data_IF_407933674033
#
_entry.id   IF_407933674033
#
_cell.length_a   1.000
_cell.length_b   1.000
_cell.length_c   1.000
_cell.angle_alpha   90.00
_cell.angle_beta   90.00
_cell.angle_gamma   90.00
#
_symmetry.space_group_name_H-M   'P 1'
#
loop_
_entity.id
_entity.type
_entity.pdbx_description
1 polymer ?
#
# COMPACT_ATOMS: atom_id res chain seq x y z
N UNK A 1 -2.62 -16.53 10.32
CA UNK A 1 -2.94 -14.83 9.51
C UNK A 1 -4.00 -13.98 10.57
N UNK A 2 -4.05 -12.83 10.16
CA UNK A 2 -4.98 -12.17 10.54
C UNK A 2 -6.56 -12.75 10.10
N UNK A 3 -7.97 -12.57 11.34
CA UNK A 3 -8.93 -13.06 10.67
C UNK A 3 -9.73 -11.64 9.82
N UNK A 4 -10.53 -12.04 9.21
CA UNK A 4 -11.07 -11.10 8.52
C UNK A 4 -11.65 -10.12 9.58
N UNK A 5 -12.48 -10.95 10.21
CA UNK A 5 -13.11 -9.63 11.68
C UNK A 5 -12.11 -9.04 12.31
N UNK A 6 -10.76 -8.94 12.32
CA UNK A 6 -9.48 -8.54 12.79
C UNK A 6 -9.05 -7.64 11.35
N UNK A 7 -9.25 -7.78 10.59
CA UNK A 7 -8.47 -6.97 9.23
C UNK A 7 -10.04 -6.27 8.53
N UNK A 8 -11.15 -6.14 9.05
CA UNK A 8 -12.46 -5.75 9.08
C UNK A 8 -12.50 -4.01 9.78
N UNK A 9 -11.36 -4.07 10.67
CA UNK A 9 -11.26 -2.46 10.91
C UNK A 9 -10.02 -1.98 10.67
N UNK A 10 -10.17 -0.47 10.80
CA UNK A 10 -8.33 -0.28 11.10
C UNK A 10 -7.17 -0.95 12.07
N UNK A 11 -6.27 -1.73 11.05
CA UNK A 11 -5.15 -2.67 12.39
C UNK A 11 -3.68 -1.76 11.82
N UNK A 12 -2.81 -3.06 11.95
CA UNK A 12 -1.28 -2.64 11.69
C UNK A 12 -0.64 -1.67 12.54
N UNK A 13 -1.06 -1.35 13.83
CA UNK A 13 0.04 -0.45 14.40
C UNK A 13 -0.30 -0.52 15.86
N UNK A 14 -0.43 -1.98 16.26
CA UNK A 14 0.08 -2.78 17.59
C UNK A 14 0.74 -4.27 17.61
N UNK A 15 2.08 -4.02 18.01
CA UNK A 15 2.88 -4.70 18.11
C UNK A 15 2.38 -6.31 18.60
N UNK A 16 1.15 -5.89 19.43
CA UNK A 16 0.81 -7.66 20.07
C UNK A 16 0.06 -8.00 18.95
N UNK A 17 -0.57 -7.89 18.31
CA UNK A 17 -1.22 -8.14 17.00
C UNK A 17 -0.43 -9.69 16.46
N UNK A 18 -1.28 -10.82 16.66
CA UNK A 18 -0.36 -12.17 16.69
C UNK A 18 -0.06 -12.45 15.52
N UNK A 19 -0.63 -11.98 14.34
CA UNK A 19 0.06 -12.02 13.12
C UNK A 19 1.17 -11.24 12.66
N UNK A 20 2.23 -10.71 13.57
CA UNK A 20 3.53 -10.11 13.64
C UNK A 20 4.35 -11.24 14.04
N UNK A 21 5.61 -11.26 12.71
CA UNK A 21 6.55 -11.98 13.44
C UNK A 21 7.41 -11.07 13.95
N UNK A 22 7.77 -10.41 13.27
CA UNK A 22 8.95 -8.82 13.98
C UNK A 22 7.90 -8.04 13.28
N UNK A 23 7.85 -6.59 14.25
CA UNK A 23 7.86 -5.35 14.75
C UNK A 23 8.31 -4.24 15.13
N UNK A 24 8.58 -3.15 14.87
CA UNK A 24 8.93 -2.23 16.11
C UNK A 24 7.98 -1.42 17.03
N UNK A 25 8.35 -1.29 17.96
CA UNK A 25 7.77 -0.78 18.76
C UNK A 25 7.83 0.07 19.43
N UNK A 26 6.75 1.55 18.98
CA UNK A 26 7.35 2.83 18.66
C UNK A 26 5.95 3.44 20.38
N UNK A 27 7.36 4.04 21.00
CA UNK A 27 6.85 4.43 22.12
C UNK A 27 6.78 6.26 22.21
N UNK A 28 5.88 6.40 23.36
CA UNK A 28 5.29 8.39 23.13
C UNK A 28 7.25 8.70 23.17
N UNK A 29 7.53 8.69 23.43
CA UNK A 29 9.28 9.52 23.66
C UNK A 29 10.01 9.36 22.37
N UNK A 30 9.61 7.86 21.58
CA UNK A 30 10.63 7.42 20.61
C UNK A 30 9.99 8.23 19.61
N UNK A 31 8.43 8.40 19.24
CA UNK A 31 7.93 9.37 18.61
C UNK A 31 8.19 10.66 18.48
N UNK A 32 8.24 11.11 19.71
CA UNK A 32 8.52 12.84 19.96
C UNK A 32 9.86 12.95 19.17
N UNK A 33 10.63 11.99 19.30
CA UNK A 33 12.54 12.19 18.40
C UNK A 33 12.19 11.65 16.91
N UNK A 34 11.61 10.78 16.83
CA UNK A 34 11.48 10.43 14.91
C UNK A 34 9.81 10.23 14.51
N UNK A 35 9.05 11.81 14.60
CA UNK A 35 7.64 11.33 14.46
C UNK A 35 7.57 10.56 12.77
N UNK A 36 8.36 9.78 12.33
CA UNK A 36 7.64 9.66 10.86
C UNK A 36 8.41 8.23 10.63
N UNK A 37 8.95 8.10 11.66
CA UNK A 37 10.38 6.19 11.95
C UNK A 37 9.30 5.16 10.97
N UNK A 38 7.35 5.30 11.32
CA UNK A 38 6.51 3.93 11.48
C UNK A 38 6.08 4.45 10.42
N UNK A 39 5.26 3.15 9.58
CA UNK A 39 4.31 3.08 8.09
C UNK A 39 3.30 4.09 8.95
N UNK A 40 2.45 3.69 10.23
CA UNK A 40 1.45 4.70 10.39
C UNK A 40 2.39 6.15 10.68
N UNK A 41 3.31 6.41 11.13
CA UNK A 41 3.39 8.28 10.92
C UNK A 41 3.30 8.69 9.70
N UNK A 42 3.76 8.02 8.33
CA UNK A 42 3.63 7.77 6.94
C UNK A 42 2.27 7.66 6.41
N UNK A 43 1.67 7.08 6.79
CA UNK A 43 0.50 6.40 5.94
C UNK A 43 -1.18 7.08 6.84
N UNK A 44 -0.97 7.70 8.55
CA UNK A 44 -1.84 7.09 9.40
C UNK A 44 -2.58 8.63 8.13
N UNK A 45 -3.87 7.89 8.45
CA UNK A 45 -5.17 8.81 7.99
C UNK A 45 -6.38 9.21 9.09
N UNK A 46 -5.71 8.86 10.74
CA UNK A 46 -6.54 8.54 11.88
C UNK A 46 -5.70 10.03 12.77
N UNK A 47 -5.02 10.64 12.32
CA UNK A 47 -4.47 11.76 13.21
C UNK A 47 -5.13 13.21 13.01
N UNK A 48 -5.06 13.38 14.77
CA UNK A 48 -5.67 14.54 15.34
C UNK A 48 -4.98 15.93 14.68
N UNK A 49 -3.69 15.72 14.64
CA UNK A 49 -3.01 17.63 14.07
C UNK A 49 -3.22 17.10 12.55
N UNK A 50 -3.85 16.26 12.20
CA UNK A 50 -4.41 16.62 10.36
C UNK A 50 -3.24 16.37 9.66
N UNK A 51 -1.84 15.50 9.69
CA UNK A 51 -0.47 15.46 9.47
C UNK A 51 -0.78 15.17 7.88
N UNK A 52 -1.86 14.32 7.34
CA UNK A 52 -2.32 13.98 6.01
C UNK A 52 -3.35 15.49 5.30
N UNK A 53 -4.25 15.83 5.98
CA UNK A 53 -4.79 17.65 5.61
C UNK A 53 -3.71 18.16 5.45
N UNK A 54 -2.70 18.75 6.96
CA UNK A 54 -1.90 19.70 7.18
C UNK A 54 -0.66 19.71 6.02
N UNK A 55 -0.71 18.69 5.46
CA UNK A 55 0.36 18.38 4.76
C UNK A 55 0.55 18.09 3.48
N UNK A 56 -0.95 17.93 2.81
CA UNK A 56 -1.69 17.29 1.86
C UNK A 56 -0.89 15.89 1.24
N UNK A 57 -0.62 15.35 2.39
CA UNK A 57 0.37 14.02 2.06
C UNK A 57 -0.21 12.58 2.06
N UNK A 58 -1.72 12.62 1.47
CA UNK A 58 -2.66 11.51 1.04
C UNK A 58 -2.30 10.46 0.62
N UNK A 59 -1.76 9.28 1.38
CA UNK A 59 -1.31 8.45 0.79
C UNK A 59 -2.89 6.93 0.13
N UNK A 60 -2.68 7.03 -1.18
CA UNK A 60 -3.73 6.62 -1.75
C UNK A 60 -3.34 5.33 -2.60
N UNK A 61 -4.18 4.31 -2.38
CA UNK A 61 -3.97 3.52 -4.07
C UNK A 61 -4.42 3.56 -4.95
N UNK A 62 -2.98 3.79 -6.17
CA UNK A 62 -3.84 3.62 -7.02
C UNK A 62 -5.15 3.31 -7.43
N UNK A 63 -5.79 3.78 -8.52
CA UNK A 63 -7.43 3.28 -8.87
C UNK A 63 -7.23 1.90 -9.64
N UNK A 64 -6.52 1.52 -10.58
CA UNK A 64 -5.98 0.87 -11.72
C UNK A 64 -5.68 -0.96 -10.39
N UNK A 65 -5.17 -0.29 -9.80
CA UNK A 65 -5.30 -1.35 -8.74
C UNK A 65 -6.55 -2.04 -8.10
N UNK A 66 -6.58 -0.27 -6.78
CA UNK A 66 -7.96 -0.60 -6.08
C UNK A 66 -9.48 -1.12 -7.33
N UNK A 67 -9.90 -0.94 -8.61
CA UNK A 67 -10.76 -1.63 -9.35
C UNK A 67 -10.44 -2.97 -9.72
N UNK A 68 -9.51 -3.60 -9.29
CA UNK A 68 -9.05 -5.42 -9.72
C UNK A 68 -9.36 -5.96 -8.32
N UNK A 69 -9.73 -5.24 -7.06
CA UNK A 69 -10.02 -5.92 -5.69
C UNK A 69 -11.56 -6.24 -5.92
N UNK A 70 -12.00 -7.43 -5.96
CA UNK A 70 -13.25 -7.55 -5.62
C UNK A 70 -14.23 -7.05 -4.39
N UNK A 71 -15.16 -6.71 -4.73
CA UNK A 71 -16.13 -6.89 -3.72
C UNK A 71 -16.50 -7.49 -2.60
N UNK A 72 -16.21 -8.45 -2.83
CA UNK A 72 -16.59 -9.66 -1.75
C UNK A 72 -14.91 -9.88 -1.05
N UNK A 73 -14.17 -9.84 -1.14
CA UNK A 73 -12.61 -9.61 -0.72
C UNK A 73 -12.83 -7.90 -0.14
N UNK A 74 -12.24 -8.12 1.60
CA UNK A 74 -12.78 -7.62 2.70
C UNK A 74 -11.30 -6.13 2.73
N UNK A 75 -10.22 -6.80 2.04
CA UNK A 75 -8.97 -5.84 2.03
C UNK A 75 -10.01 -4.70 0.70
N UNK A 76 -10.99 -4.19 0.44
CA UNK A 76 -11.20 -3.39 -0.74
C UNK A 76 -11.18 -2.61 0.41
N UNK A 77 -12.30 -2.63 1.47
CA UNK A 77 -12.50 -1.80 2.41
C UNK A 77 -11.11 -0.49 3.36
N UNK A 78 -9.79 -1.57 2.82
CA UNK A 78 -8.73 -0.74 3.47
C UNK A 78 -8.59 0.37 3.00
N UNK A 79 -9.49 0.94 2.03
CA UNK A 79 -9.18 2.13 1.48
C UNK A 79 -10.67 2.57 1.38
N UNK A 80 -10.69 4.26 1.19
CA UNK A 80 -11.94 4.48 1.42
C UNK A 80 -12.70 4.67 -0.26
N UNK A 81 -13.85 4.63 -0.66
CA UNK A 81 -13.89 4.78 -2.41
C UNK A 81 -14.16 6.07 -2.60
N UNK A 82 -14.43 6.47 -4.07
CA UNK A 82 -14.44 7.86 -4.30
C UNK A 82 -15.73 8.90 -3.92
N UNK A 83 -16.68 8.03 -3.12
CA UNK A 83 -17.64 8.70 -1.70
C UNK A 83 -17.26 8.75 -0.77
N UNK A 84 -15.65 9.02 -0.35
CA UNK A 84 -15.27 8.66 0.89
C UNK A 84 -15.85 7.81 1.73
N UNK A 85 -16.43 6.48 1.13
CA UNK A 85 -16.77 5.70 2.27
C UNK A 85 -15.78 4.06 2.47
N UNK A 86 -15.92 3.92 3.37
CA UNK A 86 -15.33 2.52 4.00
C UNK A 86 -16.15 1.57 5.43
N UNK A 87 -16.28 0.49 4.81
CA UNK A 87 -16.89 -0.22 6.28
C UNK A 87 -16.44 -0.32 7.12
N UNK A 88 -14.74 -0.11 7.18
CA UNK A 88 -13.42 -0.05 8.48
C UNK A 88 -13.90 0.92 9.39
N UNK A 89 -14.44 2.29 9.00
CA UNK A 89 -14.52 3.67 9.52
C UNK A 89 -15.95 3.72 9.82
N UNK A 90 -16.65 3.13 9.71
CA UNK A 90 -18.36 3.22 9.52
C UNK A 90 -18.72 3.50 11.14
N UNK A 91 -19.20 4.24 11.89
CA UNK A 91 -19.61 4.82 13.21
C UNK A 91 -17.92 4.88 14.01
N UNK A 92 -16.98 5.34 13.80
CA UNK A 92 -15.57 5.66 13.97
C UNK A 92 -16.36 7.45 14.09
N UNK A 93 -15.66 7.96 15.03
CA UNK A 93 -16.01 9.38 15.35
C UNK A 93 -14.38 9.97 14.83
N UNK A 94 -14.15 11.74 14.64
CA UNK A 94 -13.37 12.15 14.66
C UNK A 94 -13.65 13.40 15.48
N UNK A 95 -12.60 14.33 15.62
CA UNK A 95 -12.62 15.63 16.59
C UNK A 95 -13.75 16.56 15.39
N UNK A 96 -15.30 16.68 15.97
CA UNK A 96 -16.04 17.25 15.12
C UNK A 96 -16.85 16.17 14.08
N UNK A 97 -16.27 15.48 13.87
CA UNK A 97 -17.26 14.72 12.54
C UNK A 97 -17.07 13.33 12.85
N UNK A 98 -18.80 12.79 12.35
CA UNK A 98 -18.68 11.42 12.54
C UNK A 98 -19.08 10.65 10.97
N UNK A 99 -18.26 9.66 10.74
CA UNK A 99 -18.70 9.06 9.57
C UNK A 99 -20.22 8.58 9.31
N UNK A 100 -20.92 8.77 8.08
CA UNK A 100 -20.66 9.29 6.85
C UNK A 100 -20.82 11.05 6.68
N UNK A 101 -20.53 11.21 7.66
CA UNK A 101 -21.41 12.86 7.87
C UNK A 101 -19.73 13.91 7.12
N UNK A 102 -19.74 13.74 5.86
CA UNK A 102 -18.38 13.67 5.09
C UNK A 102 -18.14 15.65 5.05
N UNK A 103 -17.44 16.16 5.39
CA UNK A 103 -17.58 17.41 4.40
C UNK A 103 -15.52 17.00 4.13
N UNK A 104 -15.59 17.15 2.48
CA UNK A 104 -14.84 17.22 1.40
C UNK A 104 -13.48 18.24 1.99
N UNK A 105 -12.09 17.18 2.01
CA UNK A 105 -10.68 17.73 2.20
C UNK A 105 -10.79 18.93 1.41
N UNK A 106 -11.53 19.60 0.33
CA UNK A 106 -11.50 20.86 -0.61
C UNK A 106 -12.24 22.15 0.24
N UNK A 107 -12.98 21.56 1.59
CA UNK A 107 -13.51 22.73 1.86
C UNK A 107 -12.55 23.94 2.82
N UNK A 108 -11.58 24.06 2.21
CA UNK A 108 -11.22 25.19 2.69
C UNK A 108 -10.37 24.89 4.89
N UNK A 109 -10.20 23.63 4.81
CA UNK A 109 -9.47 23.26 6.49
C UNK A 109 -10.64 22.97 7.23
N UNK A 110 -12.16 22.89 7.03
CA UNK A 110 -13.13 22.80 7.34
C UNK A 110 -13.27 21.09 7.13
N UNK A 111 -13.03 20.26 6.70
CA UNK A 111 -12.45 19.03 6.44
C UNK A 111 -12.95 18.55 7.91
N UNK A 112 -13.96 17.67 7.93
CA UNK A 112 -14.52 16.71 9.55
C UNK A 112 -13.70 15.40 9.26
N UNK A 113 -13.34 14.82 7.97
CA UNK A 113 -12.45 13.82 7.35
C UNK A 113 -11.49 14.20 6.71
N UNK A 114 -10.28 13.54 7.50
CA UNK A 114 -9.11 13.89 6.46
C UNK A 114 -8.32 12.90 5.50
N UNK A 115 -9.48 12.79 4.52
CA UNK A 115 -9.75 11.83 3.30
C UNK A 115 -9.95 12.78 2.25
N UNK A 116 -9.09 11.90 1.02
CA UNK A 116 -9.35 12.22 -0.28
C UNK A 116 -9.99 10.71 -0.66
N UNK A 117 -10.40 10.43 -2.11
CA UNK A 117 -11.21 9.66 -2.40
C UNK A 117 -9.54 8.59 -2.72
N UNK A 118 -9.82 7.39 -2.41
CA UNK A 118 -8.79 5.90 -2.39
C UNK A 118 -7.60 6.25 -0.75
N UNK A 119 -7.86 7.28 -0.27
CA UNK A 119 -7.21 6.99 1.01
C UNK A 119 -6.75 6.11 1.62
N UNK A 120 -5.89 5.59 2.23
CA UNK A 120 -6.03 4.27 3.01
C UNK A 120 -6.25 4.45 4.29
N UNK A 121 -7.20 3.32 4.90
CA UNK A 121 -7.76 3.03 6.26
C UNK A 121 -7.37 2.07 6.95
N UNK A 122 -6.25 1.19 6.48
CA UNK A 122 -5.81 -0.16 6.70
C UNK A 122 -5.01 0.19 7.70
N UNK A 123 -4.45 0.92 7.85
CA UNK A 123 -3.01 1.50 8.82
C UNK A 123 -3.80 2.28 10.31
N UNK A 124 -4.25 1.36 11.14
CA UNK A 124 -5.25 2.04 12.38
C UNK A 124 -4.27 2.82 13.48
N UNK A 125 -4.23 3.04 14.46
CA UNK A 125 -4.15 4.39 15.48
C UNK A 125 -4.58 3.57 17.19
N UNK A 126 -3.86 4.23 17.92
CA UNK A 126 -4.11 3.80 19.09
C UNK A 126 -5.21 4.38 20.01
N UNK A 127 -5.45 6.13 19.33
CA UNK A 127 -6.54 7.14 20.03
C UNK A 127 -6.76 7.72 18.04
N UNK A 128 -7.84 7.71 18.01
CA UNK A 128 -7.87 8.62 17.00
C UNK A 128 -8.41 9.73 17.12
N UNK A 129 -7.75 10.51 16.25
CA UNK A 129 -7.26 12.03 16.88
C UNK A 129 -6.39 12.77 17.72
N UNK A 130 -5.43 11.46 18.03
CA UNK A 130 -4.20 11.53 18.67
C UNK A 130 -3.30 12.63 17.73
N UNK A 131 -2.58 12.99 18.69
CA UNK A 131 -1.42 13.89 18.08
C UNK A 131 0.12 13.29 17.47
N UNK A 132 -0.07 11.76 18.92
CA UNK A 132 1.27 11.36 18.22
C UNK A 132 1.53 10.46 17.34
N UNK A 133 2.52 9.95 17.36
CA UNK A 133 2.85 9.00 16.19
C UNK A 133 3.51 7.87 17.09
N UNK A 134 2.96 7.68 17.97
CA UNK A 134 3.55 6.17 18.75
C UNK A 134 2.89 4.64 18.24
N UNK A 135 2.28 4.68 17.25
CA UNK A 135 1.75 3.33 16.79
C UNK A 135 2.89 2.69 16.24
N UNK A 136 3.05 1.33 16.50
CA UNK A 136 3.94 0.31 16.27
C UNK A 136 4.36 -0.03 14.47
N UNK A 137 4.83 -0.50 14.15
CA UNK A 137 5.30 -0.66 12.59
C UNK A 137 5.40 -2.26 12.34
N UNK A 138 4.67 -2.49 11.85
CA UNK A 138 4.76 -4.37 11.40
C UNK A 138 6.25 -4.06 10.03
N UNK A 139 7.45 -5.04 10.46
CA UNK A 139 8.22 -5.37 9.95
C UNK A 139 7.93 -6.89 8.56
N UNK A 140 7.54 -7.43 9.97
CA UNK A 140 7.42 -8.99 9.27
C UNK A 140 5.87 -9.66 9.71
N UNK A 141 4.93 -10.24 8.73
CA UNK A 141 3.87 -10.95 8.86
C UNK A 141 3.86 -12.14 8.35
N UNK A 142 3.03 -12.76 8.97
CA UNK A 142 2.68 -14.19 8.43
C UNK A 142 2.40 -14.34 7.58
N UNK A 143 0.93 -13.56 6.63
CA UNK A 143 0.60 -13.29 5.58
C UNK A 143 2.06 -13.17 4.43
N UNK A 144 2.83 -12.27 4.69
CA UNK A 144 3.88 -12.42 4.12
C UNK A 144 4.65 -13.63 3.74
N UNK A 145 5.05 -14.28 4.60
CA UNK A 145 5.24 -16.00 4.74
C UNK A 145 4.54 -16.97 4.32
N UNK A 146 3.74 -16.83 3.81
CA UNK A 146 2.28 -17.63 2.96
C UNK A 146 3.00 -17.17 1.66
N UNK A 147 2.73 -16.00 1.27
CA UNK A 147 2.58 -15.26 0.12
C UNK A 147 3.90 -15.59 -0.55
N UNK A 148 4.82 -15.66 0.49
CA UNK A 148 6.52 -15.84 -0.02
C UNK A 148 6.52 -17.48 -0.35
N UNK A 149 5.84 -18.28 0.48
CA UNK A 149 5.62 -19.93 0.37
C UNK A 149 4.72 -20.15 -1.29
N UNK A 150 3.88 -19.41 -1.68
CA UNK A 150 2.72 -19.67 -2.76
C UNK A 150 4.00 -19.37 -4.12
N UNK A 151 4.44 -18.42 -4.26
CA UNK A 151 5.55 -17.90 -4.75
C UNK A 151 6.35 -18.92 -4.96
N UNK A 152 7.16 -19.43 -4.16
CA UNK A 152 7.89 -20.32 -3.90
C UNK A 152 7.67 -21.69 -4.74
N UNK A 153 6.65 -21.77 -4.71
CA UNK A 153 6.02 -23.38 -5.56
C UNK A 153 5.93 -22.75 -6.83
N UNK A 154 5.31 -21.57 -7.15
CA UNK A 154 4.77 -21.29 -8.22
C UNK A 154 6.20 -21.39 -9.06
N UNK A 155 7.43 -20.80 -8.69
CA UNK A 155 8.86 -20.75 -9.63
C UNK A 155 9.22 -22.26 -9.83
N UNK A 156 8.71 -23.00 -8.58
CA UNK A 156 9.39 -24.58 -8.89
C UNK A 156 8.40 -24.85 -9.89
N UNK A 157 7.46 -24.46 -10.48
CA UNK A 157 6.66 -25.24 -11.55
C UNK A 157 5.24 -26.27 -10.56
N UNK A 158 5.64 -26.21 -9.50
CA UNK A 158 4.94 -27.35 -8.56
C UNK A 158 3.22 -26.01 -8.31
N UNK A 159 2.33 -26.09 -9.50
CA UNK A 159 1.44 -24.98 -9.43
C UNK A 159 0.24 -25.02 -7.88
N UNK A 160 0.34 -26.46 -8.69
CA UNK A 160 -0.75 -26.80 -7.77
C UNK A 160 -0.58 -26.77 -5.92
N UNK A 161 0.18 -26.56 -5.73
CA UNK A 161 0.95 -26.42 -4.67
C UNK A 161 0.91 -25.28 -4.13
N UNK A 162 1.33 -23.79 -4.98
CA UNK A 162 0.97 -23.00 -5.48
C UNK A 162 -0.36 -22.27 -4.81
N UNK A 163 -1.55 -22.89 -6.02
CA UNK A 163 -2.95 -22.76 -5.84
C UNK A 163 -3.43 -22.91 -4.17
N UNK A 164 -3.13 -24.34 -3.81
CA UNK A 164 -3.27 -24.75 -2.26
C UNK A 164 -3.29 -23.71 -1.10
N UNK A 165 -2.01 -23.12 -1.07
CA UNK A 165 -1.41 -22.09 -0.92
C UNK A 165 -2.18 -21.06 -1.18
N UNK A 166 -2.47 -20.75 -1.67
CA UNK A 166 -2.77 -19.18 -2.07
C UNK A 166 -3.96 -18.97 -1.65
N UNK A 167 -5.08 -20.18 -2.24
CA UNK A 167 -6.50 -20.58 -2.47
C UNK A 167 -6.81 -20.56 -0.43
N UNK A 168 -6.01 -20.63 0.24
CA UNK A 168 -6.27 -21.74 1.76
C UNK A 168 -6.15 -20.19 2.46
N UNK A 169 -5.16 -19.29 2.22
CA UNK A 169 -4.81 -17.89 2.48
C UNK A 169 -6.35 -17.33 2.47
N UNK A 170 -6.58 -16.55 1.05
CA UNK A 170 -7.19 -15.91 0.54
C UNK A 170 -8.39 -16.08 0.90
N UNK A 171 -9.06 -17.34 0.75
CA UNK A 171 -10.30 -17.81 1.36
C UNK A 171 -10.76 -17.37 2.53
N UNK A 172 -9.95 -18.48 3.26
CA UNK A 172 -9.95 -18.10 5.04
C UNK A 172 -9.96 -17.27 5.30
N UNK A 173 -9.15 -16.21 5.29
CA UNK A 173 -9.02 -14.78 5.45
C UNK A 173 -9.06 -13.53 5.07
N UNK A 174 -9.75 -13.14 3.85
CA UNK A 174 -9.93 -12.25 2.99
C UNK A 174 -11.15 -12.17 1.73
N UNK A 175 -11.22 -13.21 1.34
CA UNK A 175 -12.39 -13.09 0.41
C UNK A 175 -12.93 -14.93 0.15
N UNK A 176 -13.91 -15.47 0.76
CA UNK A 176 -14.64 -16.91 1.00
C UNK A 176 -14.69 -17.26 -0.83
N UNK A 177 -14.99 -16.13 -1.35
CA UNK A 177 -15.61 -16.11 -2.65
C UNK A 177 -14.20 -16.30 -3.58
N UNK A 178 -13.45 -16.47 -3.22
CA UNK A 178 -11.71 -16.17 -4.00
C UNK A 178 -11.44 -17.78 -4.86
N UNK A 179 -10.76 -17.86 -5.88
CA UNK A 179 -10.81 -18.62 -6.97
C UNK A 179 -9.35 -18.40 -7.67
N UNK A 180 -8.12 -18.72 -7.80
CA UNK A 180 -7.49 -18.74 -8.73
C UNK A 180 -7.73 -18.95 -10.24
N UNK A 181 -9.00 -19.62 -10.28
CA UNK A 181 -9.01 -20.38 -11.91
C UNK A 181 -10.48 -18.90 -12.08
N UNK A 182 -10.57 -18.39 -11.19
CA UNK A 182 -11.64 -17.72 -11.70
C UNK A 182 -10.52 -15.90 -11.89
N UNK A 183 -9.54 -15.49 -11.78
CA UNK A 183 -8.63 -14.96 -11.75
C UNK A 183 -8.58 -14.72 -13.57
N UNK A 184 -8.40 -13.35 -14.37
CA UNK A 184 -7.54 -13.16 -15.38
C UNK A 184 -6.24 -13.18 -16.17
N UNK A 185 -5.77 -13.36 -14.76
CA UNK A 185 -3.99 -13.52 -14.79
C UNK A 185 -3.31 -14.98 -14.80
N UNK A 186 -2.19 -15.14 -15.28
CA UNK A 186 -1.74 -16.06 -14.57
C UNK A 186 -1.02 -16.13 -13.47
N UNK A 187 -0.85 -17.51 -12.67
CA UNK A 187 -0.31 -18.12 -11.21
C UNK A 187 0.48 -16.86 -10.99
N UNK A 188 1.12 -16.72 -11.35
CA UNK A 188 2.58 -15.65 -10.89
C UNK A 188 2.38 -14.25 -10.51
N UNK A 189 1.40 -13.36 -11.82
CA UNK A 189 0.83 -12.48 -11.31
C UNK A 189 -0.59 -12.32 -10.77
N UNK A 190 -1.00 -13.42 -10.36
CA UNK A 190 -2.13 -13.47 -9.40
C UNK A 190 -1.19 -13.65 -8.38
N UNK A 191 -0.15 -14.08 -7.89
CA UNK A 191 0.56 -13.96 -6.73
C UNK A 191 0.98 -13.00 -6.04
N UNK A 192 1.65 -12.14 -7.89
CA UNK A 192 2.19 -10.33 -7.32
C UNK A 192 0.73 -9.97 -6.86
N UNK A 193 -0.64 -9.84 -7.78
CA UNK A 193 -1.65 -9.11 -7.12
C UNK A 193 -2.21 -9.01 -6.07
N UNK A 194 -2.08 -10.58 -5.37
CA UNK A 194 -2.50 -10.42 -3.76
C UNK A 194 -1.28 -9.58 -3.13
N UNK A 195 -0.10 -10.28 -3.50
CA UNK A 195 0.82 -9.46 -2.46
C UNK A 195 0.32 -7.93 -2.47
N UNK A 196 0.81 -7.55 -3.74
CA UNK A 196 0.42 -5.68 -3.83
C UNK A 196 -0.75 -5.34 -2.91
N UNK A 197 -1.73 -6.28 -2.98
CA UNK A 197 -3.23 -5.65 -2.35
C UNK A 197 -2.50 -5.99 -0.66
N UNK A 198 -2.59 -6.98 -0.39
CA UNK A 198 -2.17 -7.28 0.99
C UNK A 198 -1.08 -6.78 1.68
N UNK A 199 0.16 -6.61 1.15
CA UNK A 199 1.27 -5.59 1.88
C UNK A 199 1.57 -4.51 1.28
N UNK A 200 0.57 -3.84 0.66
CA UNK A 200 0.59 -2.32 0.66
C UNK A 200 0.26 -1.42 1.44
N UNK A 201 1.80 -0.69 1.61
CA UNK A 201 2.03 0.59 2.16
C UNK A 201 2.98 0.01 3.09
N UNK A 202 3.14 -1.28 3.12
CA UNK A 202 4.95 -2.01 4.05
C UNK A 202 6.07 -2.10 3.13
N UNK A 203 6.04 -1.35 2.42
CA UNK A 203 7.49 -1.12 1.19
C UNK A 203 8.38 -2.24 0.91
N UNK A 204 7.28 -3.09 0.43
CA UNK A 204 7.48 -4.14 -0.44
C UNK A 204 7.20 -3.54 -2.37
N UNK A 205 6.94 -2.37 -2.55
CA UNK A 205 6.95 -2.70 -4.17
C UNK A 205 7.40 -2.00 -4.77
N UNK A 206 8.89 -1.57 -4.40
CA UNK A 206 9.81 -1.20 -5.04
C UNK A 206 10.51 -2.66 -5.31
N UNK A 207 10.85 -3.06 -4.33
CA UNK A 207 11.63 -4.51 -4.56
C UNK A 207 10.94 -5.48 -5.47
N UNK A 208 9.43 -5.55 -4.79
CA UNK A 208 8.55 -6.68 -5.66
C UNK A 208 8.96 -6.31 -7.51
N UNK A 209 8.24 -5.03 -7.62
CA UNK A 209 8.60 -4.72 -9.18
C UNK A 209 10.23 -4.70 -9.69
N UNK A 210 11.12 -5.17 -8.51
CA UNK A 210 12.75 -5.31 -9.47
C UNK A 210 12.76 -6.64 -9.35
N UNK A 211 12.15 -7.84 -8.28
CA UNK A 211 12.17 -9.18 -8.30
C UNK A 211 11.34 -9.93 -9.28
N UNK A 212 10.12 -8.96 -9.38
CA UNK A 212 9.52 -9.82 -10.50
C UNK A 212 9.92 -9.70 -12.01
N UNK A 213 10.52 -8.27 -12.36
CA UNK A 213 11.28 -7.88 -13.72
C UNK A 213 9.53 -7.07 -14.11
N UNK A 214 8.67 -6.25 -13.26
CA UNK A 214 7.37 -5.36 -13.48
C UNK A 214 7.73 -4.18 -14.11
N UNK A 215 6.90 -3.51 -14.84
CA UNK A 215 6.95 -1.92 -14.75
C UNK A 215 6.26 -1.51 -13.72
N UNK A 216 6.43 -0.06 -13.37
CA UNK A 216 6.03 0.80 -12.48
C UNK A 216 4.54 1.27 -13.47
N UNK A 217 3.35 0.71 -13.30
CA UNK A 217 2.60 1.15 -14.17
C UNK A 217 1.11 2.03 -13.34
N UNK A 218 1.55 3.40 -13.84
CA UNK A 218 0.30 4.18 -12.87
C UNK A 218 -1.16 4.88 -13.43
N UNK A 219 -1.30 4.55 -15.10
CA UNK A 219 -2.44 5.20 -15.66
C UNK A 219 -2.12 4.62 -17.27
N UNK A 220 -3.44 4.43 -17.83
CA UNK A 220 -3.32 4.04 -18.98
C UNK A 220 -4.45 5.01 -19.63
N UNK A 221 -3.99 5.43 -20.90
CA UNK A 221 -4.65 6.52 -22.10
C UNK A 221 -6.12 6.45 -22.02
N UNK A 222 -6.76 7.25 -21.79
CA UNK A 222 -8.16 6.98 -21.84
C UNK A 222 -8.75 6.15 -20.67
N UNK A 223 -7.91 5.70 -19.61
CA UNK A 223 -8.74 5.25 -18.46
C UNK A 223 -8.45 6.57 -17.00
N UNK A 224 -9.70 6.25 -16.47
CA UNK A 224 -9.70 7.34 -15.04
C UNK A 224 -8.57 6.87 -14.43
N UNK A 225 -7.86 7.66 -13.55
CA UNK A 225 -6.65 7.66 -12.63
C UNK A 225 -6.65 8.50 -11.79
N UNK A 226 -6.53 8.79 -10.18
CA UNK A 226 -6.27 9.25 -9.23
C UNK A 226 -5.05 10.01 -9.17
N UNK A 227 -4.15 9.10 -10.39
CA UNK A 227 -2.68 10.03 -10.61
C UNK A 227 -2.77 11.17 -10.92
N UNK A 228 -2.54 12.56 -10.39
CA UNK A 228 -1.86 13.49 -10.72
C UNK A 228 -1.30 13.62 -11.75
N UNK A 229 -1.91 14.67 -12.85
CA UNK A 229 -1.31 14.67 -14.46
C UNK A 229 0.06 14.76 -14.39
N UNK A 230 0.70 15.47 -13.92
CA UNK A 230 2.32 16.10 -13.33
C UNK A 230 2.95 14.51 -13.17
N UNK A 231 2.16 13.55 -12.47
CA UNK A 231 2.80 12.29 -12.26
C UNK A 231 2.61 11.56 -13.14
N UNK A 232 1.89 11.55 -13.84
CA UNK A 232 1.50 10.27 -14.97
C UNK A 232 2.55 9.93 -16.08
N UNK A 233 3.47 9.17 -15.70
CA UNK A 233 4.29 8.59 -16.13
C UNK A 233 4.31 6.69 -15.62
N UNK A 234 4.70 5.94 -16.46
CA UNK A 234 4.64 4.93 -16.24
C UNK A 234 6.35 4.29 -16.63
N UNK A 235 7.22 2.96 -15.83
CA UNK A 235 8.43 3.40 -15.56
C UNK A 235 9.00 1.53 -16.29
N UNK A 236 9.48 1.43 -17.15
CA UNK A 236 9.91 -0.19 -17.59
C UNK A 236 10.56 -0.59 -16.54
N UNK A 237 10.35 -2.00 -16.52
CA UNK A 237 10.71 -3.21 -15.53
C UNK A 237 12.22 -2.77 -15.35
N UNK A 238 13.44 -2.55 -16.08
CA UNK A 238 14.66 -2.88 -16.81
C UNK A 238 15.27 -1.74 -16.53
N UNK A 239 14.34 0.05 -16.14
CA UNK A 239 15.31 1.25 -16.11
C UNK A 239 16.29 1.04 -14.43
N UNK A 240 17.11 1.94 -14.96
CA UNK A 240 18.16 2.02 -14.07
C UNK A 240 17.24 2.89 -12.74
N UNK A 241 16.56 3.87 -12.98
CA UNK A 241 16.10 4.24 -11.97
C UNK A 241 15.40 3.71 -10.92
N UNK A 242 15.03 2.31 -10.80
CA UNK A 242 14.72 1.72 -9.84
C UNK A 242 15.39 1.20 -8.72
N UNK A 243 17.32 1.47 -9.20
CA UNK A 243 17.84 1.77 -8.17
C UNK A 243 18.19 2.77 -7.38
N UNK A 244 18.33 3.52 -6.25
CA UNK A 244 18.61 4.23 -5.47
C UNK A 244 20.18 5.07 -5.86
N UNK A 245 19.88 6.28 -6.12
CA UNK A 245 20.40 7.12 -6.69
C UNK A 245 21.73 7.54 -5.46
N UNK A 246 23.11 8.08 -5.53
CA UNK A 246 23.64 8.33 -5.23
C UNK A 246 23.23 10.02 -4.61
N UNK A 247 23.61 10.49 -4.03
CA UNK A 247 23.41 11.91 -3.82
C UNK A 247 24.44 12.67 -4.07
N UNK A 248 24.23 13.69 -4.81
CA UNK A 248 25.11 14.74 -5.87
C UNK A 248 26.66 15.11 -4.60
N UNK A 249 26.06 15.30 -3.73
CA UNK A 249 26.76 15.70 -2.66
C UNK A 249 28.12 14.36 -2.21
N UNK A 250 27.42 13.40 -2.16
CA UNK A 250 28.32 12.12 -1.63
C UNK A 250 29.20 11.73 -3.16
N UNK A 251 28.90 12.12 -4.25
CA UNK A 251 29.59 11.69 -5.26
C UNK A 251 30.64 12.53 -5.53
N UNK A 252 30.35 14.02 -5.58
CA UNK A 252 31.40 14.89 -5.61
C UNK A 252 32.32 15.40 -4.26
N UNK A 253 31.96 14.63 -2.79
CA UNK A 253 32.91 15.18 -2.04
C UNK A 253 33.87 13.04 -1.73
N UNK A 254 33.06 11.92 -2.27
CA UNK A 254 33.67 10.70 -1.83
C UNK A 254 34.20 10.42 -3.43
N UNK A 255 35.57 10.25 -3.05
CA UNK A 255 36.40 9.70 -4.43
C UNK A 255 36.52 8.34 -4.73
N UNK A 256 36.09 7.44 -3.92
CA UNK A 256 35.69 6.24 -3.44
C UNK A 256 34.40 5.62 -4.61
N UNK A 257 33.42 6.36 -4.75
CA UNK A 257 32.03 6.43 -5.34
C UNK A 257 32.30 6.22 -6.87
N UNK A 258 31.83 5.57 -7.25
CA UNK A 258 31.63 5.27 -8.66
C UNK A 258 29.89 6.01 -8.88
N UNK A 259 29.62 6.85 -9.25
CA UNK A 259 28.49 7.27 -10.18
C UNK A 259 27.63 6.12 -9.98
N UNK A 260 26.37 5.76 -10.08
CA UNK A 260 25.24 4.39 -10.20
C UNK A 260 24.40 5.16 -10.98
N UNK A 261 24.27 6.33 -11.81
CA UNK A 261 23.29 7.11 -12.76
C UNK A 261 23.64 6.51 -14.35
N UNK A 262 24.37 6.56 -14.33
CA UNK A 262 25.40 5.97 -16.06
C UNK A 262 25.00 7.10 -17.00
N UNK A 263 24.97 8.56 -16.06
CA UNK A 263 24.26 9.42 -16.92
C UNK A 263 23.18 9.21 -17.17
N UNK A 264 22.07 8.46 -17.77
CA UNK A 264 21.13 8.26 -18.26
C UNK A 264 19.62 8.92 -17.14
N UNK A 265 18.63 9.63 -18.03
CA UNK A 265 17.24 9.61 -17.39
C UNK A 265 16.45 8.62 -17.44
N UNK A 266 15.57 8.21 -16.41
CA UNK A 266 14.45 7.63 -16.36
C UNK A 266 13.83 7.41 -18.29
N UNK A 267 13.51 6.08 -18.20
CA UNK A 267 12.43 6.05 -19.60
C UNK A 267 11.10 6.24 -19.04
N UNK A 268 10.91 6.84 -19.62
CA UNK A 268 9.00 7.22 -19.39
C UNK A 268 8.28 7.24 -20.10
N UNK A 269 7.13 6.24 -19.99
CA UNK A 269 5.91 5.98 -20.94
C UNK A 269 4.92 7.17 -20.49
N UNK A 270 4.92 8.23 -21.12
CA UNK A 270 3.82 8.85 -21.00
C UNK A 270 2.81 9.16 -21.97
N UNK A 271 2.84 7.87 -22.58
CA UNK A 271 1.85 7.57 -23.28
C UNK A 271 0.48 6.91 -22.81
N UNK A 272 1.18 5.92 -21.94
CA UNK A 272 0.04 5.35 -20.96
C UNK A 272 -0.63 3.69 -21.75
N UNK A 273 0.83 3.76 -22.71
CA UNK A 273 0.62 2.34 -23.41
C UNK A 273 1.21 0.88 -22.94
N UNK A 274 2.17 1.45 -21.68
CA UNK A 274 3.09 0.46 -20.95
C UNK A 274 1.53 -0.51 -19.84
N UNK A 275 2.02 -2.22 -20.09
CA UNK A 275 1.35 -3.07 -19.30
C UNK A 275 2.32 -4.09 -18.71
N UNK A 276 1.44 -4.15 -17.46
CA UNK A 276 1.87 -5.19 -16.04
C UNK A 276 1.31 -6.53 -15.93
N UNK A 277 0.41 -6.92 -16.62
CA UNK A 277 -0.64 -8.27 -16.46
C UNK A 277 -1.24 -7.96 -15.21
N UNK A 278 -1.52 -7.30 -14.68
CA UNK A 278 -1.67 -6.90 -12.75
C UNK A 278 -2.95 -5.54 -13.35
N UNK A 279 -2.53 -5.06 -13.75
CA UNK A 279 -3.53 -3.39 -13.70
C UNK A 279 -4.14 -3.34 -15.02
N UNK A 280 -3.84 -4.55 -15.84
CA UNK A 280 -4.52 -4.00 -17.08
C UNK A 280 -5.78 -4.31 -17.20
#
# INVERSE_FOLDING_TARGET
PATIAEVSVPSFYDISEHNWIWGYDMTVSTAEVYPYATTTGWLRSFSGDGYAPATQCYCMINTLLYNQIPDTDVRKGWWVDEDLYSPLIEGMTWPGCTPPDVAHASDGGNSKLPFLPYTNVKFGCISVGAVTNDEDAPLMRVEEMILNEAECYANLNQDAQAIQVLENFVRTYRDPEYRVANSPRDLKDEIWFQRRVELWGEGFANSDCRRYQKPMVRFHKGQPSNVPDKFRFNMTADDGWWLLRFCTDEINTNKGIVDNTDGTSPVLDQNGDLRDGVTD
#
